data_IF_922021989213
#
_entry.id   IF_922021989213
#
_cell.length_a   1.000
_cell.length_b   1.000
_cell.length_c   1.000
_cell.angle_alpha   90.00
_cell.angle_beta   90.00
_cell.angle_gamma   90.00
#
_symmetry.space_group_name_H-M   'P 1'
#
loop_
_entity.id
_entity.type
_entity.pdbx_description
1 polymer ?
#
# COMPACT_ATOMS: atom_id res chain seq x y z
N UNK A 1 45.02 6.00 43.81
CA UNK A 1 44.96 6.12 42.45
C UNK A 1 43.51 4.83 41.91
N UNK A 2 42.47 5.99 41.64
CA UNK A 2 40.99 4.69 41.12
C UNK A 2 40.94 4.90 39.54
N UNK A 3 40.71 4.20 39.04
CA UNK A 3 40.79 3.56 37.55
C UNK A 3 39.32 3.47 37.41
N UNK A 4 39.21 4.09 36.96
CA UNK A 4 37.81 4.48 36.32
C UNK A 4 38.11 3.96 34.66
N UNK A 5 36.95 2.80 34.96
CA UNK A 5 36.42 1.54 33.43
C UNK A 5 35.71 2.25 32.68
N UNK A 6 35.74 2.99 31.60
CA UNK A 6 35.20 3.09 30.67
C UNK A 6 34.36 1.88 29.81
N UNK A 7 32.85 1.50 30.49
CA UNK A 7 32.50 0.53 29.89
C UNK A 7 31.90 1.04 28.41
N UNK A 8 32.36 1.26 27.18
CA UNK A 8 31.59 1.63 25.90
C UNK A 8 30.95 0.61 25.69
N UNK A 9 29.28 1.16 26.21
CA UNK A 9 28.37 0.78 25.19
C UNK A 9 28.12 0.61 23.93
N UNK A 10 29.02 -0.56 23.20
CA UNK A 10 28.67 -0.78 21.91
C UNK A 10 26.82 -1.03 21.64
N UNK A 11 26.42 0.12 21.02
CA UNK A 11 25.15 0.11 20.96
C UNK A 11 25.40 -0.61 19.99
N UNK A 12 24.30 -2.12 20.32
CA UNK A 12 23.69 -3.82 19.20
C UNK A 12 23.18 -2.85 18.08
N UNK A 13 23.93 -2.90 16.90
CA UNK A 13 23.01 -2.69 15.84
C UNK A 13 21.79 -3.57 15.46
N UNK A 14 20.57 -3.10 15.14
CA UNK A 14 19.48 -4.26 15.49
C UNK A 14 19.51 -5.13 14.55
N UNK A 15 18.86 -5.89 14.32
CA UNK A 15 18.73 -6.51 13.80
C UNK A 15 18.78 -6.24 12.01
N UNK A 16 19.84 -6.47 11.63
CA UNK A 16 19.97 -5.93 10.08
C UNK A 16 18.66 -4.96 9.53
N UNK A 17 18.73 -3.56 9.03
CA UNK A 17 18.21 -3.01 8.50
C UNK A 17 17.53 -3.61 6.96
N UNK A 18 15.90 -3.91 6.51
CA UNK A 18 15.39 -4.18 5.60
C UNK A 18 16.19 -3.93 3.92
N UNK A 19 16.56 -2.19 4.03
CA UNK A 19 17.18 -2.34 2.98
C UNK A 19 18.34 -2.87 2.49
N UNK A 20 18.96 -3.44 3.70
CA UNK A 20 20.70 -4.24 3.46
C UNK A 20 20.34 -6.12 3.53
N UNK A 21 19.04 -6.38 3.08
CA UNK A 21 18.57 -7.82 3.44
C UNK A 21 18.73 -8.22 1.93
N UNK A 22 19.18 -9.41 1.66
CA UNK A 22 19.35 -10.08 0.32
C UNK A 22 17.56 -10.71 0.00
N UNK A 23 17.42 -10.80 -1.12
CA UNK A 23 16.39 -11.26 -1.41
C UNK A 23 15.72 -11.93 -1.16
N UNK A 24 16.55 -13.23 -1.00
CA UNK A 24 16.01 -14.48 0.22
C UNK A 24 15.55 -14.27 1.20
N UNK A 25 15.89 -12.80 2.02
CA UNK A 25 15.93 -12.64 3.15
C UNK A 25 13.86 -12.01 3.38
N UNK A 26 14.26 -11.31 2.58
CA UNK A 26 12.93 -10.36 2.51
C UNK A 26 12.03 -11.10 1.76
N UNK A 27 11.93 -12.15 1.02
CA UNK A 27 10.98 -13.32 0.59
C UNK A 27 10.45 -14.17 1.82
N UNK A 28 11.35 -14.77 2.11
CA UNK A 28 11.42 -15.45 3.58
C UNK A 28 10.54 -14.83 4.53
N UNK A 29 10.77 -12.91 4.88
CA UNK A 29 10.09 -12.74 5.72
C UNK A 29 8.59 -12.67 5.80
N UNK A 30 8.73 -12.44 3.78
CA UNK A 30 7.46 -11.80 3.65
C UNK A 30 6.05 -13.21 3.17
N UNK A 31 6.86 -14.35 3.00
CA UNK A 31 5.69 -15.28 2.79
C UNK A 31 5.15 -16.23 4.14
N UNK A 32 5.76 -16.01 5.18
CA UNK A 32 5.85 -15.95 6.67
C UNK A 32 4.64 -15.34 7.22
N UNK A 33 3.93 -14.13 6.78
CA UNK A 33 2.75 -13.22 6.51
C UNK A 33 2.47 -12.90 7.88
N UNK A 34 3.19 -12.83 9.28
CA UNK A 34 3.10 -12.70 10.39
C UNK A 34 2.50 -11.07 10.22
N UNK A 35 2.92 -10.27 9.80
CA UNK A 35 3.07 -9.20 9.51
C UNK A 35 1.60 -8.75 9.09
N UNK A 36 0.53 -9.78 8.20
CA UNK A 36 -0.88 -9.43 8.30
C UNK A 36 -1.77 -9.33 9.54
N UNK A 37 -0.94 -10.12 10.30
CA UNK A 37 -1.76 -9.84 11.88
C UNK A 37 -2.74 -10.59 11.95
N UNK A 38 -3.01 -12.24 11.29
CA UNK A 38 -3.99 -13.11 10.83
C UNK A 38 -5.24 -12.37 10.14
N UNK A 39 -4.99 -11.31 9.46
CA UNK A 39 -6.26 -11.10 8.04
C UNK A 39 -5.79 -12.10 6.52
N UNK A 40 -6.38 -12.83 6.52
CA UNK A 40 -6.49 -13.09 5.78
C UNK A 40 -6.56 -13.52 4.08
N UNK A 41 -6.45 -12.46 3.81
CA UNK A 41 -6.43 -12.12 2.03
C UNK A 41 -5.38 -12.27 1.90
N UNK A 42 -5.00 -12.62 0.36
CA UNK A 42 -3.51 -12.61 -0.17
C UNK A 42 -2.90 -12.10 -0.31
N UNK A 43 -1.86 -11.20 -0.33
CA UNK A 43 -0.84 -10.09 -0.99
C UNK A 43 -0.96 -10.46 -2.68
N UNK A 44 -0.99 -9.18 -3.42
CA UNK A 44 -0.94 -9.65 -4.69
C UNK A 44 0.33 -9.88 -4.83
N UNK A 45 0.86 -10.26 -5.84
CA UNK A 45 2.38 -10.85 -6.41
C UNK A 45 3.26 -9.20 -7.18
N UNK A 46 1.93 -8.36 -7.73
CA UNK A 46 2.36 -6.99 -7.68
C UNK A 46 3.36 -6.35 -6.69
N UNK A 47 3.14 -6.59 -5.24
CA UNK A 47 4.05 -6.19 -4.04
C UNK A 47 5.28 -5.85 -4.20
N UNK A 48 5.84 -4.74 -4.17
CA UNK A 48 6.94 -4.41 -3.70
C UNK A 48 7.40 -4.72 -2.38
N UNK A 49 8.35 -6.25 -2.21
CA UNK A 49 8.67 -6.65 -1.06
C UNK A 49 9.72 -6.32 -0.27
N UNK A 50 10.30 -5.70 -1.07
CA UNK A 50 11.89 -5.04 -0.25
C UNK A 50 11.58 -3.36 0.19
N UNK A 51 10.60 -2.58 -0.52
CA UNK A 51 10.25 -1.37 -0.15
C UNK A 51 8.86 -1.79 0.82
N UNK A 52 8.01 -2.81 0.92
CA UNK A 52 7.02 -2.36 2.08
C UNK A 52 8.17 -3.49 3.35
N UNK A 53 8.95 -4.22 3.28
CA UNK A 53 9.69 -4.63 4.06
C UNK A 53 10.50 -3.54 4.81
N UNK A 54 11.14 -2.59 4.49
CA UNK A 54 11.69 -1.15 4.54
C UNK A 54 10.59 0.03 5.16
N UNK A 55 9.55 -0.24 4.48
CA UNK A 55 8.40 0.93 5.51
C UNK A 55 8.14 -0.05 6.59
N UNK A 56 7.53 -1.19 6.57
CA UNK A 56 7.10 -1.88 7.49
C UNK A 56 7.96 -1.92 8.54
N UNK A 57 9.15 -1.95 8.69
CA UNK A 57 9.94 -1.94 9.93
C UNK A 57 10.53 -0.53 10.42
N UNK A 58 10.19 0.38 9.71
CA UNK A 58 10.34 1.90 10.27
C UNK A 58 9.28 2.54 10.96
N UNK A 59 7.94 2.17 10.69
CA UNK A 59 6.87 1.97 11.43
C UNK A 59 6.26 0.84 11.52
N UNK A 60 6.63 -0.45 12.24
CA UNK A 60 5.59 -1.39 12.23
C UNK A 60 3.94 -1.36 12.66
N UNK A 61 4.28 -0.33 14.55
CA UNK A 61 2.87 -0.27 14.88
C UNK A 61 1.78 0.50 13.61
N UNK A 62 2.24 1.10 12.72
CA UNK A 62 1.23 1.85 12.28
C UNK A 62 0.75 0.73 11.18
N UNK A 63 1.84 0.15 10.38
CA UNK A 63 1.27 -1.43 9.79
C UNK A 63 0.57 -1.69 10.36
N UNK A 64 0.60 -2.71 11.50
CA UNK A 64 0.02 -3.33 12.66
C UNK A 64 -1.29 -3.13 12.41
N UNK A 65 -1.64 -1.80 12.77
CA UNK A 65 -2.98 -0.79 13.06
C UNK A 65 -3.41 -1.21 11.81
N UNK A 66 -2.88 -1.22 10.32
CA UNK A 66 -3.70 -1.01 9.40
C UNK A 66 -4.05 -2.49 9.25
N UNK A 67 -3.59 -3.35 9.43
CA UNK A 67 -4.01 -4.85 8.76
C UNK A 67 -4.86 -5.44 10.24
N UNK A 68 -4.97 -5.03 11.62
CA UNK A 68 -5.54 -5.32 12.49
C UNK A 68 -6.92 -4.32 11.76
N UNK A 69 -7.20 -3.07 11.55
CA UNK A 69 -8.44 -2.87 10.96
C UNK A 69 -9.01 -3.58 9.87
N UNK A 70 -8.49 -4.10 9.13
CA UNK A 70 -8.89 -4.69 7.91
C UNK A 70 -9.16 -6.44 8.82
N UNK A 71 -8.80 -6.99 9.42
CA UNK A 71 -8.86 -8.39 10.18
C UNK A 71 -10.26 -8.29 10.69
N UNK A 72 -10.31 -6.78 11.79
CA UNK A 72 -11.45 -7.06 13.08
C UNK A 72 -12.66 -6.60 12.55
N UNK A 73 -12.73 -6.13 11.37
CA UNK A 73 -13.67 -5.52 10.64
C UNK A 73 -14.66 -6.18 9.82
N UNK A 74 -16.13 -6.41 9.98
CA UNK A 74 -16.82 -6.80 9.01
C UNK A 74 -16.88 -5.30 7.84
N UNK A 75 -15.70 -5.70 6.62
CA UNK A 75 -16.02 -4.70 5.82
C UNK A 75 -16.77 -4.76 4.90
N UNK A 76 -17.85 -6.14 4.61
CA UNK A 76 -18.79 -5.62 3.51
C UNK A 76 -20.01 -4.43 4.35
N UNK A 77 -19.93 -4.49 5.66
CA UNK A 77 -20.94 -3.60 6.43
C UNK A 77 -20.65 -2.27 7.22
N UNK A 78 -19.29 -1.98 6.59
CA UNK A 78 -18.65 -0.47 7.10
C UNK A 78 -19.52 0.59 5.91
N UNK A 79 -20.08 2.02 6.87
CA UNK A 79 -20.39 2.72 5.69
C UNK A 79 -19.48 2.98 4.53
N UNK A 80 -20.11 4.08 3.92
CA UNK A 80 -19.01 4.37 2.93
C UNK A 80 -18.63 6.58 3.49
N UNK A 81 -17.59 5.52 4.05
CA UNK A 81 -17.18 6.93 4.58
C UNK A 81 -15.75 6.85 4.95
N UNK A 82 -15.33 7.93 5.08
CA UNK A 82 -13.30 7.73 6.07
C UNK A 82 -13.79 7.44 7.59
N UNK A 83 -12.61 6.63 7.91
CA UNK A 83 -12.84 5.62 8.97
C UNK A 83 -11.20 6.32 9.76
N UNK A 84 -11.23 6.90 10.47
CA UNK A 84 -10.19 7.40 11.21
C UNK A 84 -9.22 6.18 12.22
N UNK A 85 -7.95 5.97 11.78
CA UNK A 85 -7.49 4.32 12.63
C UNK A 85 -6.31 5.46 13.55
N UNK A 86 -5.63 6.34 12.82
CA UNK A 86 -4.61 7.27 13.53
C UNK A 86 -4.59 8.09 13.29
N UNK A 87 -5.41 9.07 13.08
CA UNK A 87 -5.64 10.62 12.67
C UNK A 87 -5.06 10.38 11.29
N UNK A 88 -4.47 11.26 10.90
CA UNK A 88 -3.78 11.77 9.37
C UNK A 88 -2.75 10.36 9.33
N UNK A 89 -2.34 10.17 10.07
CA UNK A 89 -1.04 9.12 9.92
C UNK A 89 -1.48 8.10 9.73
N UNK A 90 -2.59 7.54 10.03
CA UNK A 90 -3.48 6.13 9.13
C UNK A 90 -5.19 6.57 9.31
N UNK A 91 -5.61 6.27 8.11
CA UNK A 91 -7.06 6.24 8.15
C UNK A 91 -7.53 5.58 6.92
N UNK A 92 -8.51 4.99 7.06
CA UNK A 92 -9.17 4.23 5.65
C UNK A 92 -10.55 4.82 4.78
N UNK A 93 -10.98 5.10 3.77
CA UNK A 93 -12.40 4.90 3.22
C UNK A 93 -12.48 3.98 2.42
N UNK A 94 -13.93 4.03 2.62
CA UNK A 94 -15.14 2.89 1.79
C UNK A 94 -15.73 3.50 1.05
N UNK A 95 -15.67 2.84 -0.40
CA UNK A 95 -16.28 3.53 -1.56
C UNK A 95 -17.27 2.57 -2.39
N UNK A 96 -17.92 3.06 -2.98
CA UNK A 96 -18.78 2.24 -4.16
C UNK A 96 -18.63 2.99 -5.60
N UNK A 97 -18.90 2.48 -6.39
CA UNK A 97 -18.68 2.90 -8.15
C UNK A 97 -19.10 1.55 -8.81
N UNK A 98 -18.98 2.39 -10.10
CA UNK A 98 -19.24 1.77 -11.19
C UNK A 98 -17.31 1.90 -11.80
N UNK A 99 -17.11 0.45 -11.94
CA UNK A 99 -15.74 0.13 -12.81
C UNK A 99 -15.95 1.22 -13.93
N UNK A 100 -14.58 1.59 -14.27
CA UNK A 100 -14.48 2.61 -15.68
C UNK A 100 -13.94 1.84 -16.86
N UNK A 101 -13.74 2.57 -17.76
CA UNK A 101 -13.22 2.25 -19.06
C UNK A 101 -12.06 3.13 -18.90
N UNK A 102 -10.95 2.32 -19.81
CA UNK A 102 -9.66 2.90 -19.99
C UNK A 102 -9.52 4.17 -20.10
N UNK A 103 -10.15 4.90 -20.92
CA UNK A 103 -10.41 6.28 -21.61
C UNK A 103 -10.60 7.32 -20.48
N UNK A 104 -11.20 6.63 -19.36
CA UNK A 104 -12.07 7.84 -18.45
C UNK A 104 -11.37 7.37 -17.20
N UNK A 105 -10.34 6.38 -17.08
CA UNK A 105 -9.67 6.17 -15.63
C UNK A 105 -8.21 6.82 -15.76
N UNK A 106 -7.35 7.83 -15.08
CA UNK A 106 -5.96 8.02 -14.94
C UNK A 106 -5.35 7.22 -13.85
N UNK A 107 -4.39 7.43 -14.64
CA UNK A 107 -2.90 6.96 -13.40
C UNK A 107 -2.83 8.26 -12.46
N UNK A 108 -2.62 7.62 -11.18
CA UNK A 108 -2.27 8.46 -10.16
C UNK A 108 -1.26 8.32 -9.54
N UNK A 109 -0.68 8.94 -8.87
CA UNK A 109 0.65 9.07 -7.96
C UNK A 109 0.37 9.80 -6.83
N UNK A 110 0.89 8.79 -5.44
CA UNK A 110 0.93 10.03 -3.82
C UNK A 110 2.59 10.02 -3.81
N UNK A 111 2.92 11.06 -2.70
CA UNK A 111 3.86 11.46 -2.24
C UNK A 111 4.17 11.50 -0.68
N UNK A 112 2.62 11.61 0.06
CA UNK A 112 2.81 11.24 1.31
C UNK A 112 2.28 10.08 2.10
N UNK A 113 1.51 9.22 1.02
CA UNK A 113 0.93 8.26 1.57
C UNK A 113 1.12 6.75 0.96
N UNK A 114 1.53 5.60 1.32
CA UNK A 114 1.19 4.48 0.91
C UNK A 114 -0.10 3.78 0.84
N UNK A 115 -0.52 3.35 -0.08
CA UNK A 115 -2.32 3.03 -0.23
C UNK A 115 -2.08 1.04 -0.28
N UNK A 116 -2.97 0.65 1.11
CA UNK A 116 -3.59 -0.48 0.93
C UNK A 116 -4.85 -0.52 0.15
N UNK A 117 -4.93 -1.33 -1.21
CA UNK A 117 -6.45 -1.42 -1.64
C UNK A 117 -7.01 -2.67 -2.10
N UNK A 118 -8.38 -2.53 -1.37
CA UNK A 118 -9.22 -4.28 -1.15
C UNK A 118 -10.47 -4.16 -1.96
N UNK A 119 -10.46 -4.71 -2.76
CA UNK A 119 -12.03 -5.06 -3.36
C UNK A 119 -12.57 -5.95 -2.17
N UNK A 120 -13.68 -5.64 -1.85
CA UNK A 120 -15.10 -5.73 -0.66
C UNK A 120 -15.93 -6.83 -1.40
N UNK A 121 -16.30 -6.22 -2.82
CA UNK A 121 -17.18 -6.78 -2.98
C UNK A 121 -17.05 -6.69 -4.65
N UNK A 122 -17.43 -7.33 -5.85
CA UNK A 122 -17.06 -6.73 -6.94
C UNK A 122 -15.60 -7.26 -7.58
N UNK A 123 -15.15 -6.74 -8.75
CA UNK A 123 -13.93 -6.78 -9.58
C UNK A 123 -13.50 -5.49 -10.78
N UNK A 124 -12.17 -5.65 -10.44
CA UNK A 124 -11.66 -4.36 -11.24
C UNK A 124 -10.18 -4.80 -11.90
N UNK A 125 -9.46 -4.21 -12.89
CA UNK A 125 -8.26 -4.43 -12.82
C UNK A 125 -7.68 -2.98 -12.38
N UNK A 126 -6.84 -3.34 -12.21
CA UNK A 126 -5.32 -2.42 -11.13
C UNK A 126 -4.23 -2.53 -12.65
N UNK A 127 -3.92 -1.30 -12.86
CA UNK A 127 -3.22 -0.95 -13.50
C UNK A 127 -1.64 -0.35 -12.75
N UNK A 128 -0.36 -0.96 -12.81
CA UNK A 128 0.55 -0.42 -11.83
C UNK A 128 1.72 -0.10 -13.11
N UNK A 129 2.47 0.93 -12.72
CA UNK A 129 3.65 0.94 -13.67
C UNK A 129 4.97 2.14 -12.63
N UNK A 130 6.28 1.86 -12.42
CA UNK A 130 7.26 2.43 -11.68
C UNK A 130 7.17 3.86 -12.44
N UNK A 131 6.85 4.93 -11.41
CA UNK A 131 6.82 6.57 -11.46
C UNK A 131 7.86 6.86 -12.45
N UNK A 132 8.94 6.06 -12.42
CA UNK A 132 10.23 6.48 -13.46
C UNK A 132 9.95 6.33 -14.86
N UNK A 133 8.69 5.42 -15.37
CA UNK A 133 8.38 5.71 -16.54
C UNK A 133 6.85 6.14 -16.87
N UNK A 134 6.77 7.54 -15.72
CA UNK A 134 6.03 8.53 -16.12
C UNK A 134 6.70 9.43 -17.43
N UNK A 135 5.92 9.79 -18.57
CA UNK A 135 5.99 11.11 -19.50
C UNK A 135 5.32 11.82 -19.62
N UNK A 136 4.16 11.99 -19.07
CA UNK A 136 3.53 13.63 -18.77
C UNK A 136 2.63 13.67 -17.60
N UNK A 137 3.04 14.61 -17.04
CA UNK A 137 1.86 14.69 -16.11
C UNK A 137 0.78 15.78 -16.42
N UNK A 138 -0.72 14.78 -16.20
CA UNK A 138 -1.77 15.85 -16.86
C UNK A 138 -2.48 16.64 -16.12
N UNK A 139 -2.09 16.41 -14.22
CA UNK A 139 -2.93 17.00 -13.69
C UNK A 139 -1.46 17.35 -12.51
N UNK A 140 -0.55 18.70 -12.16
CA UNK A 140 0.37 18.66 -11.36
C UNK A 140 -0.68 18.36 -9.87
N UNK A 141 0.53 17.90 -8.95
CA UNK A 141 0.44 17.34 -7.49
C UNK A 141 -0.31 18.27 -6.51
N UNK A 142 -1.02 18.07 -6.21
CA UNK A 142 -2.30 18.49 -5.55
C UNK A 142 -1.65 18.35 -3.86
N UNK A 143 -1.08 19.03 -3.34
CA UNK A 143 -0.45 18.25 -1.69
C UNK A 143 -1.69 18.47 -0.54
N UNK A 144 -3.01 19.18 -0.65
CA UNK A 144 -4.17 18.67 -0.17
C UNK A 144 -4.65 17.53 -0.33
N UNK A 145 -4.55 17.31 -1.25
CA UNK A 145 -5.58 15.44 -1.70
C UNK A 145 -4.25 14.47 -1.77
N UNK A 146 -3.08 14.97 -1.65
CA UNK A 146 -2.03 14.16 -2.39
C UNK A 146 -1.98 13.23 -3.24
N UNK A 147 -1.91 14.02 -4.19
CA UNK A 147 -2.31 13.36 -5.73
C UNK A 147 -1.66 13.95 -6.87
N UNK A 148 -1.64 13.48 -7.71
CA UNK A 148 -0.77 14.08 -9.03
C UNK A 148 -1.58 13.04 -9.94
N UNK A 149 -1.97 13.16 -11.26
CA UNK A 149 -2.27 12.26 -12.73
C UNK A 149 -1.08 12.51 -13.84
N UNK A 150 -0.96 11.40 -14.05
CA UNK A 150 -0.10 11.38 -15.05
C UNK A 150 -0.48 9.93 -16.29
N UNK A 151 0.38 9.97 -17.17
CA UNK A 151 0.14 9.25 -18.28
C UNK A 151 1.73 8.23 -18.12
N UNK A 152 1.42 7.08 -18.51
CA UNK A 152 3.44 6.20 -18.11
C UNK A 152 3.41 5.10 -19.03
N UNK A 153 4.50 4.60 -19.19
CA UNK A 153 4.61 3.83 -20.37
C UNK A 153 4.80 2.33 -19.43
N UNK A 154 4.77 0.87 -20.24
CA UNK A 154 4.96 -0.14 -19.21
C UNK A 154 4.34 -0.56 -18.49
N UNK A 155 2.67 -0.47 -18.76
CA UNK A 155 1.99 -0.69 -17.55
C UNK A 155 1.27 -2.35 -17.69
N UNK A 156 1.43 -2.54 -16.45
CA UNK A 156 0.98 -4.19 -16.09
C UNK A 156 -0.31 -4.31 -15.29
N UNK A 157 -1.30 -5.11 -15.76
CA UNK A 157 -2.14 -5.57 -15.16
C UNK A 157 -2.44 -6.45 -14.59
N UNK A 158 -3.30 -6.07 -13.30
CA UNK A 158 -3.31 -7.05 -12.35
C UNK A 158 -5.00 -7.18 -12.36
N UNK A 159 -5.43 -7.97 -11.81
CA UNK A 159 -6.77 -8.52 -11.59
C UNK A 159 -7.68 -8.42 -9.97
N UNK A 160 -8.10 -7.45 -9.83
CA UNK A 160 -8.43 -7.18 -8.23
C UNK A 160 -9.43 -7.29 -7.86
N UNK A 161 -9.87 -8.64 -7.11
CA UNK A 161 -10.79 -9.18 -6.95
C UNK A 161 -10.91 -9.20 -4.99
N UNK A 162 -12.04 -10.21 -4.37
CA UNK A 162 -12.11 -10.52 -3.51
C UNK A 162 -10.72 -11.17 -2.41
N UNK A 163 -9.94 -11.33 -3.28
CA UNK A 163 -8.93 -12.79 -2.93
C UNK A 163 -7.53 -12.36 -2.80
N UNK A 164 -7.44 -10.77 -3.50
CA UNK A 164 -6.29 -10.10 -3.16
C UNK A 164 -6.05 -9.03 -2.65
N UNK A 165 -5.09 -8.58 -2.56
CA UNK A 165 -5.28 -6.93 -1.97
C UNK A 165 -4.01 -6.58 -2.27
N UNK A 166 -3.31 -5.01 -3.23
CA UNK A 166 -2.57 -4.50 -3.25
C UNK A 166 -1.97 -3.56 -2.36
N UNK A 167 -0.51 -3.16 -2.52
CA UNK A 167 -0.02 -1.89 -1.62
C UNK A 167 0.65 -1.18 -3.20
N UNK A 168 0.67 -0.05 -3.04
CA UNK A 168 1.46 0.95 -4.03
C UNK A 168 1.98 1.92 -3.01
N UNK A 169 3.03 2.11 -3.59
CA UNK A 169 4.25 2.88 -2.84
C UNK A 169 4.22 4.17 -3.63
N UNK A 170 4.77 5.12 -3.42
CA UNK A 170 5.54 6.18 -3.85
C UNK A 170 6.07 6.32 -4.86
N UNK A 171 6.28 5.08 -5.06
CA UNK A 171 7.74 5.27 -6.12
C UNK A 171 6.90 4.25 -7.23
N UNK A 172 5.45 3.80 -7.20
CA UNK A 172 4.44 3.67 -7.84
C UNK A 172 3.14 4.93 -8.50
N UNK A 173 3.23 4.50 -10.14
CA UNK A 173 2.16 5.19 -10.61
C UNK A 173 0.97 4.20 -10.78
N UNK A 174 -0.61 4.23 -10.33
CA UNK A 174 -1.65 2.97 -10.54
C UNK A 174 -2.50 3.89 -11.11
N UNK A 175 -3.58 2.80 -11.28
CA UNK A 175 -4.48 2.94 -12.02
C UNK A 175 -5.98 2.36 -11.78
N UNK A 176 -6.50 2.91 -10.62
CA UNK A 176 -7.72 1.63 -10.30
C UNK A 176 -8.80 1.78 -10.85
N UNK A 177 -9.65 1.02 -10.24
CA UNK A 177 -10.73 1.19 -11.26
C UNK A 177 -11.39 0.71 -12.33
N UNK A 178 -10.46 -0.23 -13.12
CA UNK A 178 -10.60 -0.28 -14.50
C UNK A 178 -11.92 -1.62 -14.81
N UNK A 179 -12.58 -1.61 -15.66
CA UNK A 179 -13.79 -2.64 -15.90
C UNK A 179 -12.66 -3.77 -16.34
N UNK A 180 -13.41 -5.30 -15.47
CA UNK A 180 -12.79 -6.54 -16.04
C UNK A 180 -13.87 -6.95 -17.03
N UNK A 181 -13.63 -7.04 -17.95
CA UNK A 181 -14.76 -6.95 -18.83
C UNK A 181 -16.11 -5.90 -18.94
N UNK A 182 -16.99 -6.08 -18.50
CA UNK A 182 -17.94 -5.21 -18.76
C UNK A 182 -17.95 -4.01 -16.58
N UNK A 183 -18.36 -3.40 -17.66
CA UNK A 183 -18.26 -2.05 -16.64
C UNK A 183 -19.70 -2.69 -15.56
N UNK A 184 -18.80 -2.95 -14.00
CA UNK A 184 -19.81 -3.28 -13.60
C UNK A 184 -19.54 -3.19 -11.49
N UNK A 185 -20.52 -2.82 -10.59
CA UNK A 185 -20.14 -2.06 -9.28
C UNK A 185 -19.24 -3.00 -8.28
N UNK A 186 -18.50 -1.78 -7.67
CA UNK A 186 -17.04 -2.28 -7.17
C UNK A 186 -17.23 -1.91 -5.71
N UNK A 187 -16.79 -2.84 -4.88
CA UNK A 187 -17.25 -1.77 -3.30
C UNK A 187 -15.78 -1.98 -2.90
N UNK A 188 -14.98 -0.84 -2.69
CA UNK A 188 -13.44 -0.68 -2.43
C UNK A 188 -13.64 -0.23 -1.09
N UNK A 189 -12.12 -0.78 -0.41
CA UNK A 189 -11.55 -0.29 1.04
C UNK A 189 -10.00 0.53 0.64
N UNK A 190 -9.69 1.88 0.58
CA UNK A 190 -8.90 1.65 0.78
C UNK A 190 -7.76 2.72 1.72
N UNK A 191 -6.82 2.01 2.35
CA UNK A 191 -6.16 2.33 3.74
C UNK A 191 -4.64 3.33 3.25
N UNK A 192 -4.51 4.46 3.78
CA UNK A 192 -3.85 5.18 3.31
C UNK A 192 -2.79 5.69 4.60
N UNK A 193 -1.88 4.76 4.56
CA UNK A 193 -0.78 4.84 5.75
C UNK A 193 0.32 5.66 4.92
N UNK A 194 0.51 6.98 6.00
CA UNK A 194 1.62 7.86 5.82
C UNK A 194 3.02 7.53 5.90
N UNK A 195 3.97 8.09 5.25
CA UNK A 195 5.33 7.89 4.97
C UNK A 195 5.96 8.63 6.26
N UNK A 196 6.92 7.90 6.70
CA UNK A 196 7.92 8.73 7.47
C UNK A 196 8.80 9.25 6.83
#
# INVERSE_FOLDING_TARGET
MVVISFFSLTGSKSASDPATWSNKKIDNWFSKKEWLTGWVVSPDASINRREFAISYFKNKERWEKAFKFLKSNDLSKLELKRYDIDGDNLFATVSEYLSKNEETAKFEAHRKYIDIQYVISGKEIMNIAPLKAVKEVLNPYDATKDIEFVTVANVVNYKATTSNFFIFFPSDAHRPGLKDGANSPVRKIVIKVKVD
#
